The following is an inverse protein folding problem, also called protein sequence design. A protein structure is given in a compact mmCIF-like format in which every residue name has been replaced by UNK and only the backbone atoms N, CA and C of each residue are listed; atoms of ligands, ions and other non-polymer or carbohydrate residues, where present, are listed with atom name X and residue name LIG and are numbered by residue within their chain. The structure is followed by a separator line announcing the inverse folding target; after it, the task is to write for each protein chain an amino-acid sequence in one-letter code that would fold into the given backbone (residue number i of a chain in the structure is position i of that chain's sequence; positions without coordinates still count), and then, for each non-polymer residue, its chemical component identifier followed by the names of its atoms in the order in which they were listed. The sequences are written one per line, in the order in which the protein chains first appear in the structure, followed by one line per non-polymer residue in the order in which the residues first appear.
data_IF_871522313538
#
_entry.id   IF_871522313538
#
_cell.length_a   1.000
_cell.length_b   1.000
_cell.length_c   1.000
_cell.angle_alpha   90.00
_cell.angle_beta   90.00
_cell.angle_gamma   90.00
#
_symmetry.space_group_name_H-M   'P 1'
#
loop_
_entity.id
_entity.type
_entity.pdbx_description
1 polymer ?
#
# COMPACT_ATOMS: atom_id res chain seq x y z
N UNK A 1 -3.06 -9.15 22.17
CA UNK A 1 -2.79 -8.20 22.47
C UNK A 1 -3.74 -6.93 21.50
N UNK A 2 -4.01 -6.34 22.04
CA UNK A 2 -4.99 -4.95 21.78
C UNK A 2 -3.86 -4.19 21.01
N UNK A 3 -4.72 -3.76 19.87
CA UNK A 3 -4.10 -3.01 18.65
C UNK A 3 -4.48 -1.55 19.33
N UNK A 4 -3.65 -0.28 18.68
CA UNK A 4 -3.23 0.91 19.42
C UNK A 4 -3.16 1.48 18.11
N UNK A 5 -3.69 2.87 18.50
CA UNK A 5 -3.40 4.25 17.54
C UNK A 5 -2.32 4.14 17.06
N UNK A 6 -1.28 4.32 17.17
CA UNK A 6 0.30 4.17 17.63
C UNK A 6 0.73 3.08 16.43
N UNK A 7 0.12 2.12 16.46
CA UNK A 7 0.09 0.28 15.56
C UNK A 7 -0.29 1.14 14.29
N UNK A 8 -1.48 1.41 14.29
CA UNK A 8 -2.45 1.73 12.89
C UNK A 8 -2.22 2.89 12.18
N UNK A 9 -1.12 3.31 12.65
CA UNK A 9 -0.68 4.51 12.19
C UNK A 9 1.11 4.30 11.71
N UNK A 10 1.41 3.07 12.19
CA UNK A 10 2.61 2.34 12.12
C UNK A 10 3.97 3.63 12.88
N UNK A 11 3.30 4.02 13.85
CA UNK A 11 4.38 4.14 14.75
C UNK A 11 4.89 3.36 16.15
N UNK A 12 4.27 2.80 15.79
CA UNK A 12 4.63 1.22 16.75
C UNK A 12 4.51 -0.28 15.82
N UNK A 13 5.44 -1.08 16.13
CA UNK A 13 5.64 -2.44 15.36
C UNK A 13 5.51 -3.90 16.40
N UNK A 14 5.29 -3.12 17.56
CA UNK A 14 5.48 -4.15 18.69
C UNK A 14 4.17 -5.55 18.61
N UNK A 15 3.51 -4.83 17.33
CA UNK A 15 2.64 -6.42 17.41
C UNK A 15 2.75 -7.40 16.27
N UNK A 16 4.41 -7.01 15.54
CA UNK A 16 4.56 -7.62 14.10
C UNK A 16 5.65 -8.72 14.41
N UNK A 17 5.62 -9.30 13.29
CA UNK A 17 6.58 -10.44 13.37
C UNK A 17 8.08 -10.19 12.29
N UNK A 18 8.97 -10.86 12.15
CA UNK A 18 9.96 -10.46 11.22
C UNK A 18 9.24 -11.97 10.37
N UNK A 19 8.74 -11.31 9.10
CA UNK A 19 9.11 -12.53 7.59
C UNK A 19 10.14 -12.57 6.69
N UNK A 20 10.99 -11.53 7.00
CA UNK A 20 12.44 -11.42 5.96
C UNK A 20 13.02 -10.42 6.34
N UNK A 21 14.21 -10.49 6.17
CA UNK A 21 14.98 -9.28 6.20
C UNK A 21 14.55 -7.65 5.50
N UNK A 22 14.36 -6.99 7.10
CA UNK A 22 13.86 -5.77 6.84
C UNK A 22 12.56 -6.00 6.46
N UNK A 23 11.42 -6.79 6.57
CA UNK A 23 10.50 -6.97 6.79
C UNK A 23 8.92 -7.64 7.65
N UNK A 24 8.36 -6.74 7.84
CA UNK A 24 7.61 -7.46 9.20
C UNK A 24 6.30 -7.43 8.76
N UNK A 25 4.97 -8.37 9.35
CA UNK A 25 3.94 -8.49 9.44
C UNK A 25 2.79 -8.94 10.33
N UNK A 26 1.41 -9.03 10.43
CA UNK A 26 1.08 -9.50 11.43
C UNK A 26 0.91 -10.68 11.30
N UNK A 27 1.38 -11.94 12.24
CA UNK A 27 1.51 -13.34 12.09
C UNK A 27 -0.11 -14.21 11.73
N UNK A 28 -0.83 -13.73 11.67
CA UNK A 28 -2.04 -14.07 11.46
C UNK A 28 -2.26 -13.59 9.50
N UNK A 29 -1.66 -12.89 9.40
CA UNK A 29 -1.68 -12.32 7.57
C UNK A 29 -0.44 -12.94 7.20
N UNK A 30 0.47 -13.17 7.82
CA UNK A 30 1.75 -13.67 7.04
C UNK A 30 1.30 -15.15 6.65
N UNK A 31 0.75 -16.14 8.30
CA UNK A 31 0.45 -17.41 7.91
C UNK A 31 -0.68 -17.65 6.90
N UNK A 32 -1.28 -16.74 6.28
CA UNK A 32 -2.31 -16.95 5.26
C UNK A 32 -2.13 -16.77 4.46
N UNK A 33 -0.72 -15.49 4.25
CA UNK A 33 -0.38 -15.36 2.85
C UNK A 33 0.70 -16.67 2.60
N UNK A 34 1.33 -17.57 3.44
CA UNK A 34 1.40 -19.03 3.40
C UNK A 34 1.06 -19.68 2.37
N UNK A 35 -0.19 -19.88 2.85
CA UNK A 35 -0.89 -21.04 2.03
C UNK A 35 -1.43 -20.46 1.15
N UNK A 36 -1.86 -19.10 0.74
CA UNK A 36 -1.55 -18.69 -0.49
C UNK A 36 -0.84 -18.72 -1.29
N UNK A 37 0.64 -18.95 -0.70
CA UNK A 37 1.41 -18.95 -1.86
C UNK A 37 1.73 -20.33 -1.95
N UNK A 38 1.17 -21.42 -1.22
CA UNK A 38 1.26 -22.50 -1.46
C UNK A 38 0.26 -23.41 -2.71
N UNK A 39 -1.08 -22.37 -2.20
CA UNK A 39 -1.69 -22.96 -3.71
C UNK A 39 -1.54 -22.21 -4.98
N UNK A 40 -1.10 -21.15 -4.80
CA UNK A 40 -0.51 -20.60 -6.48
C UNK A 40 1.00 -21.25 -6.47
N UNK A 41 1.42 -21.72 -5.84
CA UNK A 41 2.76 -22.66 -6.19
C UNK A 41 2.40 -24.12 -6.62
N UNK A 42 1.14 -24.83 -5.85
CA UNK A 42 0.23 -25.88 -7.03
C UNK A 42 -0.24 -25.83 -8.38
N UNK A 43 -0.01 -24.21 -8.66
CA UNK A 43 -0.57 -23.63 -10.04
C UNK A 43 0.61 -23.15 -10.80
N UNK A 44 1.68 -23.46 -10.58
CA UNK A 44 3.61 -23.45 -11.15
C UNK A 44 3.70 -21.96 -11.06
N UNK A 45 2.89 -20.99 -10.54
CA UNK A 45 3.22 -19.57 -10.03
C UNK A 45 4.01 -19.40 -8.52
N UNK A 46 5.00 -18.80 -8.49
CA UNK A 46 5.95 -18.26 -6.83
C UNK A 46 5.37 -16.51 -6.94
N UNK A 47 5.24 -16.76 -5.95
CA UNK A 47 4.34 -15.49 -5.14
C UNK A 47 5.41 -14.57 -4.39
N UNK A 48 5.74 -13.37 -4.35
CA UNK A 48 6.99 -13.21 -3.86
C UNK A 48 6.74 -11.59 -3.09
N UNK A 49 7.17 -11.20 -2.16
CA UNK A 49 6.59 -10.25 -1.47
C UNK A 49 7.26 -8.70 -2.01
N UNK A 50 6.90 -8.33 -2.46
CA UNK A 50 7.83 -6.68 -2.65
C UNK A 50 7.60 -5.60 -1.04
N UNK A 51 6.57 -5.51 -0.74
CA UNK A 51 6.89 -4.81 0.48
C UNK A 51 5.52 -5.34 1.48
N UNK A 52 5.75 -5.36 2.89
CA UNK A 52 4.85 -5.64 3.70
C UNK A 52 4.84 -4.16 4.63
N UNK A 53 4.60 -5.04 6.14
CA UNK A 53 4.83 -3.84 7.03
C UNK A 53 5.46 -2.53 6.56
N UNK A 54 5.11 -0.90 6.75
CA UNK A 54 5.89 -0.21 6.27
C UNK A 54 5.84 0.82 7.64
N UNK A 55 6.87 1.30 8.51
CA UNK A 55 6.73 2.04 9.73
C UNK A 55 6.32 3.86 9.27
N UNK A 56 5.76 4.61 9.98
CA UNK A 56 5.48 6.20 9.65
C UNK A 56 6.00 6.72 8.72
N UNK A 57 7.64 6.66 9.68
CA UNK A 57 8.74 7.16 9.21
C UNK A 57 9.49 6.79 7.59
N UNK A 58 9.30 5.70 7.05
CA UNK A 58 9.49 5.37 5.84
C UNK A 58 8.41 5.79 5.15
N UNK A 59 7.19 5.94 5.35
CA UNK A 59 6.25 6.07 4.29
C UNK A 59 6.45 7.74 4.03
N UNK A 60 6.81 8.33 5.47
CA UNK A 60 6.79 9.80 5.35
C UNK A 60 8.15 10.04 4.26
N UNK A 61 9.33 9.61 4.26
CA UNK A 61 10.47 9.79 3.62
C UNK A 61 9.69 9.17 1.85
N UNK A 62 9.40 8.55 1.55
CA UNK A 62 8.91 8.67 -0.02
C UNK A 62 7.55 9.38 -0.14
N UNK A 63 7.13 10.01 1.02
CA UNK A 63 5.98 10.91 0.37
C UNK A 63 6.66 12.42 0.38
N UNK A 64 8.10 12.56 0.78
CA UNK A 64 8.58 13.84 1.19
C UNK A 64 9.10 14.18 -0.03
N UNK A 65 9.65 12.77 -0.20
CA UNK A 65 11.04 12.48 -1.49
C UNK A 65 9.87 12.55 -3.36
N UNK A 66 8.60 12.06 -2.96
CA UNK A 66 7.81 12.34 -4.33
C UNK A 66 7.52 14.08 -4.13
N UNK A 67 6.93 14.47 -2.81
CA UNK A 67 6.64 16.09 -2.88
C UNK A 67 7.76 16.86 -3.41
N UNK A 68 8.52 16.73 -2.99
CA UNK A 68 10.11 17.51 -3.76
C UNK A 68 10.58 17.21 -4.58
N UNK A 69 9.33 16.10 -5.63
CA UNK A 69 9.77 15.41 -6.91
C UNK A 69 11.13 15.07 -7.09
N UNK A 70 11.66 14.34 -5.65
CA UNK A 70 13.21 13.50 -6.03
C UNK A 70 12.43 12.39 -6.08
N UNK A 71 11.42 11.68 -6.55
CA UNK A 71 10.63 10.44 -6.74
C UNK A 71 9.46 10.52 -7.87
N UNK A 72 9.70 10.20 -8.62
CA UNK A 72 8.50 9.65 -9.99
C UNK A 72 7.39 10.18 -9.22
N UNK A 73 6.00 10.76 -9.75
CA UNK A 73 4.89 10.32 -9.26
C UNK A 73 3.93 10.48 -11.16
N UNK A 74 3.07 9.51 -11.02
CA UNK A 74 2.26 9.31 -11.84
C UNK A 74 1.05 9.24 -12.03
N UNK A 75 0.63 9.96 -13.18
CA UNK A 75 -0.99 9.53 -13.14
C UNK A 75 -1.84 8.34 -13.71
N UNK A 76 -3.16 7.96 -13.71
CA UNK A 76 -4.27 7.13 -13.59
C UNK A 76 -3.17 5.91 -14.92
N UNK A 77 -3.24 6.68 -16.17
CA UNK A 77 -2.69 6.18 -17.49
C UNK A 77 -0.86 5.87 -16.97
N UNK A 78 -0.43 5.76 -15.67
CA UNK A 78 1.27 5.48 -15.41
C UNK A 78 2.26 6.75 -16.53
N UNK A 79 1.93 7.97 -17.01
CA UNK A 79 2.12 8.90 -17.48
C UNK A 79 3.29 9.85 -15.87
N UNK A 80 4.08 9.89 -16.09
CA UNK A 80 5.18 10.36 -15.07
C UNK A 80 3.93 12.40 -15.43
N UNK A 81 4.18 12.58 -14.19
CA UNK A 81 3.49 14.09 -13.51
C UNK A 81 4.83 14.97 -13.28
N UNK A 82 4.49 16.06 -14.39
CA UNK A 82 6.05 16.88 -13.41
C UNK A 82 4.71 18.47 -12.72
N UNK A 83 5.58 18.17 -11.34
CA UNK A 83 5.03 18.73 -10.07
C UNK A 83 5.30 20.26 -10.32
N UNK A 84 6.10 20.88 -10.80
CA UNK A 84 6.91 22.38 -10.47
C UNK A 84 5.63 23.14 -10.27
N UNK A 85 4.99 23.14 -11.23
CA UNK A 85 3.89 24.06 -11.80
C UNK A 85 2.43 23.88 -10.38
N UNK A 86 2.24 22.84 -9.69
CA UNK A 86 1.14 22.71 -9.54
C UNK A 86 1.28 23.04 -8.16
N UNK A 87 0.02 23.93 -7.11
CA UNK A 87 -0.32 24.36 -6.06
C UNK A 87 0.09 23.41 -5.11
N UNK A 88 0.00 23.61 -4.25
CA UNK A 88 0.48 22.56 -2.81
C UNK A 88 -0.97 21.33 -2.51
N UNK A 89 -1.91 21.76 -2.98
CA UNK A 89 -3.04 21.21 -3.10
C UNK A 89 -2.66 19.82 -4.25
N UNK A 90 -3.30 20.74 -5.34
CA UNK A 90 -2.85 19.63 -6.35
C UNK A 90 -1.42 18.93 -6.55
N UNK A 91 -0.34 19.12 -5.59
CA UNK A 91 0.74 18.15 -5.93
C UNK A 91 0.35 17.14 -4.69
N UNK A 92 -0.72 17.33 -3.49
CA UNK A 92 -1.07 16.16 -2.68
C UNK A 92 -2.19 15.25 -3.62
N UNK A 93 -2.91 15.99 -3.90
CA UNK A 93 -3.82 14.92 -5.24
C UNK A 93 -3.08 13.94 -6.03
N UNK A 94 -2.10 14.78 -6.78
CA UNK A 94 -1.40 14.24 -7.49
C UNK A 94 -0.41 13.00 -7.03
N UNK A 95 -0.12 13.38 -6.18
CA UNK A 95 0.81 12.04 -4.98
C UNK A 95 0.02 10.61 -4.51
N UNK A 96 -1.19 11.01 -4.15
CA UNK A 96 -2.32 10.45 -3.51
C UNK A 96 -3.28 9.35 -4.62
N UNK A 97 -2.61 9.27 -5.56
CA UNK A 97 -3.01 8.23 -7.05
C UNK A 97 -2.51 7.16 -6.32
N UNK A 98 -0.99 7.09 -6.21
CA UNK A 98 -0.56 5.60 -6.13
C UNK A 98 0.37 6.00 -4.53
N UNK A 99 0.24 7.02 -3.59
CA UNK A 99 0.83 6.57 -2.56
C UNK A 99 0.16 7.45 -1.29
N UNK A 100 -0.18 6.63 -0.54
CA UNK A 100 -0.37 6.59 0.96
C UNK A 100 -0.16 7.92 1.74
N UNK A 101 -0.99 8.80 2.19
CA UNK A 101 0.10 9.57 3.33
C UNK A 101 0.26 8.87 4.18
N UNK A 102 1.42 9.16 4.94
CA UNK A 102 1.47 8.65 6.05
C UNK A 102 0.81 8.72 7.39
N UNK A 103 1.19 7.89 7.85
CA UNK A 103 -0.31 7.53 9.29
C UNK A 103 -1.58 7.43 8.47
N UNK A 104 -1.72 6.96 6.94
CA UNK A 104 -2.85 6.82 6.42
C UNK A 104 -2.99 5.53 5.46
N UNK A 105 -1.86 4.64 5.44
CA UNK A 105 -1.40 3.68 4.27
C UNK A 105 -1.74 2.72 5.37
N UNK A 106 -2.54 1.29 4.77
CA UNK A 106 -2.82 -0.09 4.97
C UNK A 106 -1.83 -1.14 4.94
N UNK A 107 -0.21 -0.35 4.50
CA UNK A 107 0.76 -0.96 5.37
C UNK A 107 1.25 -1.11 6.41
N UNK A 108 1.02 0.21 7.01
CA UNK A 108 0.88 0.33 8.56
C UNK A 108 0.26 -0.76 9.42
N UNK A 109 -0.53 -1.03 9.01
CA UNK A 109 -1.38 -2.87 9.77
C UNK A 109 -0.67 -3.79 10.15
N UNK A 110 0.58 -3.67 9.12
CA UNK A 110 0.87 -5.10 8.98
C UNK A 110 0.13 -6.46 8.31
N UNK A 111 -0.98 -5.76 7.80
CA UNK A 111 -1.90 -7.03 6.67
C UNK A 111 -1.86 -7.00 5.32
N UNK A 112 -1.04 -5.77 5.22
CA UNK A 112 -0.72 -5.66 3.70
C UNK A 112 0.59 -5.64 3.11
N UNK A 113 0.26 -6.31 1.65
CA UNK A 113 0.73 -6.59 0.75
C UNK A 113 1.27 -6.04 -0.40
N UNK A 114 2.66 -5.51 -1.29
CA UNK A 114 2.78 -5.38 -2.25
C UNK A 114 3.15 -7.00 -2.83
N UNK A 115 2.59 -7.40 -3.49
CA UNK A 115 3.28 -9.01 -4.29
C UNK A 115 3.32 -8.77 -5.90
N UNK A 116 4.62 -9.77 -6.28
CA UNK A 116 4.90 -10.08 -7.40
C UNK A 116 5.58 -11.23 -7.81
N UNK A 117 6.33 -11.62 -9.16
CA UNK A 117 6.62 -13.12 -9.44
C UNK A 117 8.02 -12.66 -9.64
N UNK A 118 9.59 -13.23 -8.58
CA UNK A 118 10.65 -12.72 -9.51
C UNK A 118 11.26 -13.27 -10.69
N UNK A 119 10.67 -14.90 -10.96
CA UNK A 119 10.55 -15.30 -12.35
C UNK A 119 10.27 -15.13 -12.99
N UNK A 120 8.77 -14.43 -12.93
CA UNK A 120 8.36 -13.74 -14.39
C UNK A 120 8.62 -12.43 -15.01
N UNK A 121 9.83 -11.90 -13.47
CA UNK A 121 10.30 -10.31 -14.07
C UNK A 121 10.99 -10.97 -15.49
N UNK A 122 10.82 -10.01 -16.79
CA UNK A 122 11.98 -9.97 -17.88
C UNK A 122 13.30 -10.22 -17.39
N UNK A 123 14.09 -10.59 -17.96
CA UNK A 123 15.57 -10.20 -17.86
C UNK A 123 16.12 -9.02 -17.94
N UNK A 124 16.86 -8.41 -16.80
CA UNK A 124 17.35 -6.99 -17.18
C UNK A 124 16.15 -6.26 -16.63
N UNK A 125 14.95 -6.30 -16.38
CA UNK A 125 14.29 -5.41 -15.69
C UNK A 125 14.29 -5.31 -14.20
N UNK A 126 13.36 -4.40 -13.90
CA UNK A 126 13.08 -4.60 -12.23
C UNK A 126 11.84 -4.13 -12.26
N UNK A 127 11.45 -4.60 -10.95
CA UNK A 127 9.66 -4.70 -10.57
C UNK A 127 9.24 -2.84 -10.31
N UNK A 128 8.16 -2.65 -11.22
CA UNK A 128 7.97 -1.19 -11.32
C UNK A 128 6.81 -0.90 -10.26
N UNK A 129 5.91 -2.39 -9.92
CA UNK A 129 4.41 -1.85 -9.20
C UNK A 129 3.89 -1.22 -9.84
N UNK A 130 3.34 -1.26 -11.43
CA UNK A 130 2.94 -0.30 -12.43
C UNK A 130 1.50 -1.59 -13.17
N UNK A 131 0.07 -1.15 -13.35
CA UNK A 131 -0.80 -1.71 -13.65
C UNK A 131 -0.27 -2.58 -14.62
N UNK A 132 0.45 -2.11 -16.22
CA UNK A 132 0.36 -2.62 -17.15
C UNK A 132 1.64 -4.27 -17.08
N UNK A 133 1.98 -4.26 -15.69
CA UNK A 133 2.78 -5.62 -15.00
C UNK A 133 1.83 -6.68 -15.11
N UNK A 134 0.43 -6.06 -14.22
CA UNK A 134 -0.50 -7.06 -14.09
C UNK A 134 -1.36 -7.57 -14.79
N UNK A 135 -1.61 -6.50 -16.16
CA UNK A 135 -3.05 -6.26 -16.87
C UNK A 135 -2.85 -7.30 -17.85
N UNK A 136 -3.56 -7.64 -18.70
CA UNK A 136 -3.49 -8.27 -20.36
C UNK A 136 -2.25 -7.76 -20.85
N UNK A 137 -1.29 -8.96 -21.21
CA UNK A 137 -0.03 -8.35 -22.26
C UNK A 137 1.05 -8.24 -21.00
N UNK A 138 0.85 -8.14 -19.96
CA UNK A 138 1.74 -8.01 -18.56
C UNK A 138 2.64 -9.02 -18.22
N UNK A 139 3.41 -9.76 -17.56
CA UNK A 139 4.10 -10.78 -17.20
C UNK A 139 3.88 -11.30 -15.95
N UNK A 140 2.96 -10.80 -15.28
CA UNK A 140 2.39 -10.40 -14.29
C UNK A 140 0.88 -10.89 -14.17
N UNK A 141 0.04 -11.02 -15.57
CA UNK A 141 -0.96 -11.19 -15.93
C UNK A 141 -1.45 -12.55 -15.07
N UNK A 142 -1.12 -13.67 -16.26
CA UNK A 142 -1.68 -14.98 -15.82
C UNK A 142 -1.58 -15.55 -14.16
N UNK A 143 -0.38 -15.10 -13.13
CA UNK A 143 -0.26 -15.01 -11.96
C UNK A 143 -1.52 -14.27 -11.17
N UNK A 144 -1.75 -13.05 -11.39
CA UNK A 144 -2.38 -12.30 -11.02
C UNK A 144 -4.30 -12.89 -11.37
N UNK A 145 -4.26 -13.29 -12.03
CA UNK A 145 -6.17 -14.28 -12.35
C UNK A 145 -6.01 -15.47 -11.24
N UNK A 146 -5.07 -16.34 -11.29
CA UNK A 146 -5.14 -17.08 -10.39
C UNK A 146 -4.92 -16.25 -8.72
N UNK A 147 -4.36 -15.05 -8.84
CA UNK A 147 -4.24 -15.00 -7.36
C UNK A 147 -5.95 -14.56 -7.23
N UNK A 148 -6.55 -13.99 -8.18
CA UNK A 148 -7.67 -13.43 -7.96
C UNK A 148 -8.83 -14.12 -7.30
N UNK A 149 -8.60 -15.60 -8.51
CA UNK A 149 -9.39 -16.62 -8.08
C UNK A 149 -9.10 -16.98 -6.70
N UNK A 150 -8.59 -17.03 -6.05
CA UNK A 150 -8.16 -17.66 -4.64
C UNK A 150 -7.89 -17.05 -3.85
N UNK A 151 -7.34 -15.81 -3.89
CA UNK A 151 -7.36 -14.88 -2.52
C UNK A 151 -8.06 -14.73 -1.51
N UNK A 152 -9.79 -14.74 -1.72
CA UNK A 152 -10.45 -14.89 -0.94
C UNK A 152 -10.74 -15.99 -0.20
N UNK A 153 -10.69 -17.52 -0.66
CA UNK A 153 -10.47 -18.59 0.24
C UNK A 153 -9.90 -18.24 1.54
N UNK A 154 -8.88 -17.29 1.43
CA UNK A 154 -7.34 -17.06 2.31
C UNK A 154 -7.75 -15.36 2.97
N UNK A 155 -9.22 -15.23 2.99
CA UNK A 155 -9.39 -13.79 3.24
C UNK A 155 -8.47 -12.59 3.03
N UNK A 156 -8.18 -12.51 1.61
CA UNK A 156 -7.56 -11.62 1.27
C UNK A 156 -8.10 -10.91 -0.05
N UNK A 157 -8.13 -9.98 -0.18
CA UNK A 157 -8.88 -8.85 -1.38
C UNK A 157 -7.90 -7.58 -1.78
N UNK A 158 -7.97 -7.13 -3.07
CA UNK A 158 -7.25 -6.36 -3.21
C UNK A 158 -8.37 -4.35 -2.99
N UNK A 159 -7.78 -4.07 -2.18
CA UNK A 159 -8.51 -2.54 -1.67
C UNK A 159 -8.80 -1.42 -2.66
N UNK A 160 -7.65 -2.15 -3.96
CA UNK A 160 -7.51 -0.53 -5.10
C UNK A 160 -7.63 -0.91 -5.71
N UNK A 161 -9.01 -1.17 -6.64
CA UNK A 161 -9.19 -1.65 -7.55
C UNK A 161 -9.57 0.12 -9.06
N UNK A 162 -9.37 1.03 -8.79
CA UNK A 162 -9.10 2.21 -9.84
C UNK A 162 -10.29 3.34 -9.56
N UNK A 163 -11.50 3.00 -8.55
CA UNK A 163 -13.15 3.16 -8.88
C UNK A 163 -12.96 4.55 -8.26
N UNK A 164 -12.14 4.77 -7.33
CA UNK A 164 -12.05 6.14 -6.63
C UNK A 164 -10.93 7.04 -6.59
N UNK A 165 -10.53 7.59 -5.47
CA UNK A 165 -9.37 8.60 -6.13
C UNK A 165 -8.02 8.26 -5.93
N UNK A 166 -7.90 6.63 -5.12
CA UNK A 166 -6.94 5.94 -5.65
C UNK A 166 -7.03 5.02 -6.92
N UNK A 167 -5.72 5.16 -7.25
CA UNK A 167 -5.13 4.77 -8.50
C UNK A 167 -5.45 2.38 -8.17
N UNK A 168 -5.81 2.32 -9.63
CA UNK A 168 -5.51 0.95 -9.72
C UNK A 168 -4.61 0.07 -9.24
N UNK A 169 -3.80 -0.47 -8.43
CA UNK A 169 -3.13 -1.29 -7.81
C UNK A 169 -3.27 -3.06 -7.65
N UNK A 170 -3.47 -3.80 -8.56
CA UNK A 170 -2.91 -5.14 -8.69
C UNK A 170 -1.86 -5.72 -8.28
N UNK A 171 -1.28 -5.27 -7.65
CA UNK A 171 -0.27 -5.77 -6.95
C UNK A 171 -0.37 -5.75 -5.10
N UNK A 172 -1.05 -4.98 -4.78
CA UNK A 172 -1.76 -4.27 -3.58
C UNK A 172 -2.96 -5.34 -3.14
N UNK A 173 -2.64 -6.62 -2.03
CA UNK A 173 -3.57 -7.31 -1.52
C UNK A 173 -3.46 -7.11 -0.25
N UNK A 174 -4.61 -7.25 0.62
CA UNK A 174 -5.12 -7.11 2.65
C UNK A 174 -5.82 -8.00 2.91
N UNK A 175 -5.24 -8.59 3.99
CA UNK A 175 -5.74 -9.61 4.79
C UNK A 175 -7.04 -9.11 6.06
N UNK A 176 -8.18 -9.37 4.87
CA UNK A 176 -9.57 -8.67 5.86
C UNK A 176 -9.62 -8.72 7.40
N UNK A 177 -9.14 -10.02 8.15
CA UNK A 177 -9.33 -10.13 9.70
C UNK A 177 -8.49 -9.11 10.33
N UNK A 178 -6.94 -9.12 9.99
CA UNK A 178 -6.30 -8.18 10.19
C UNK A 178 -6.62 -6.76 10.39
N UNK A 179 -6.97 -6.31 8.89
CA UNK A 179 -6.66 -5.11 8.50
C UNK A 179 -8.24 -4.62 8.95
N UNK A 180 -9.41 -4.57 9.41
CA UNK A 180 -10.87 -4.56 10.35
C UNK A 180 -10.35 -4.23 11.20
N UNK A 181 -9.65 -4.66 12.29
CA UNK A 181 -9.57 -4.61 13.29
C UNK A 181 -8.70 -3.35 13.71
N UNK A 182 -7.77 -2.47 12.25
CA UNK A 182 -6.93 -1.85 12.80
C UNK A 182 -8.23 -0.94 12.47
N UNK A 183 -8.92 -0.79 11.61
CA UNK A 183 -9.73 0.31 10.87
C UNK A 183 -10.62 0.79 12.32
N UNK A 184 -11.18 -0.18 12.86
CA UNK A 184 -11.76 0.25 14.23
C UNK A 184 -11.26 0.76 14.96
N UNK A 185 -9.85 0.81 15.35
CA UNK A 185 -9.14 1.82 16.10
C UNK A 185 -8.42 2.54 15.27
N UNK A 186 -9.00 2.60 14.01
CA UNK A 186 -8.37 3.96 13.75
C UNK A 186 -8.76 5.27 13.60
N UNK A 187 -7.78 6.34 13.76
CA UNK A 187 -8.70 7.90 14.41
C UNK A 187 -7.71 8.89 13.47
N UNK A 188 -9.05 9.71 12.72
CA UNK A 188 -8.53 10.38 11.71
C UNK A 188 -7.94 11.93 12.40
N UNK A 189 -8.62 12.51 13.62
CA UNK A 189 -8.19 13.35 14.19
C UNK A 189 -6.90 13.26 14.67
N UNK A 190 -6.45 12.05 15.05
CA UNK A 190 -5.52 11.69 16.21
C UNK A 190 -4.35 12.27 15.05
N UNK A 191 -4.68 11.16 14.02
CA UNK A 191 -4.04 11.43 12.97
C UNK A 191 -3.12 12.45 11.58
N UNK A 192 -4.15 13.20 11.81
CA UNK A 192 -4.44 14.22 11.07
C UNK A 192 -3.37 15.52 12.21
N UNK A 193 -3.79 15.60 13.52
CA UNK A 193 -2.70 16.31 14.74
C UNK A 193 -1.39 16.31 14.39
N UNK A 194 -0.96 14.60 14.72
CA UNK A 194 0.33 14.27 14.22
C UNK A 194 0.63 14.49 13.32
N UNK A 195 0.36 14.55 12.09
CA UNK A 195 0.40 15.01 10.89
C UNK A 195 0.89 17.05 10.74
N UNK A 196 0.12 16.89 11.47
CA UNK A 196 0.61 18.61 11.82
C UNK A 196 1.55 19.27 12.68
N UNK A 197 1.43 18.41 13.40
CA UNK A 197 2.60 18.43 14.34
C UNK A 197 3.97 18.78 13.88
N UNK A 198 4.44 18.06 12.61
CA UNK A 198 5.56 17.93 11.94
C UNK A 198 5.76 18.98 11.31
N UNK A 199 4.64 19.83 10.64
CA UNK A 199 5.26 20.82 10.32
C UNK A 199 6.03 20.93 8.73
N UNK A 200 5.60 20.12 7.74
CA UNK A 200 5.77 19.54 6.41
C UNK A 200 5.22 21.02 5.41
N UNK A 201 5.82 21.02 4.76
CA UNK A 201 4.94 21.69 3.66
C UNK A 201 3.43 21.22 3.03
N UNK A 202 3.18 19.91 3.15
CA UNK A 202 2.10 19.50 2.47
C UNK A 202 1.13 18.85 3.96
N UNK A 203 1.97 19.06 5.17
CA UNK A 203 1.22 18.65 6.41
C UNK A 203 -0.12 19.34 6.50
N UNK A 204 -0.71 20.41 5.96
CA UNK A 204 -2.47 21.00 6.32
C UNK A 204 -2.92 20.94 5.12
N UNK A 205 -2.14 20.67 3.99
CA UNK A 205 -3.07 19.92 2.83
C UNK A 205 -3.46 19.03 3.14
N UNK A 206 -2.24 17.94 2.98
CA UNK A 206 -3.31 16.36 3.39
C UNK A 206 -3.93 16.35 4.43
N UNK A 207 -4.19 16.66 5.54
CA UNK A 207 -5.45 16.59 6.38
C UNK A 207 -6.64 17.41 5.57
N UNK A 208 -6.55 18.20 5.04
CA UNK A 208 -7.93 18.86 3.98
C UNK A 208 -8.30 17.99 3.30
N UNK A 209 -6.87 17.62 2.28
CA UNK A 209 -7.67 16.47 1.36
C UNK A 209 -8.17 15.26 1.69
N UNK A 210 -7.75 15.17 2.50
CA UNK A 210 -8.45 13.40 3.90
C UNK A 210 -9.58 13.80 4.38
N UNK A 211 -9.95 14.67 4.61
CA UNK A 211 -10.92 15.01 5.40
C UNK A 211 -12.40 14.27 4.49
N UNK A 212 -12.37 14.21 3.22
CA UNK A 212 -13.16 13.48 2.72
C UNK A 212 -13.15 12.18 1.81
N UNK A 213 -11.95 11.81 1.92
CA UNK A 213 -11.44 10.90 1.34
C UNK A 213 -10.18 9.68 1.95
N UNK A 214 -10.36 10.21 3.19
CA UNK A 214 -9.40 8.94 3.86
C UNK A 214 -9.94 7.43 4.24
N UNK A 215 -11.67 7.53 4.00
CA UNK A 215 -12.29 6.08 4.16
C UNK A 215 -11.45 5.29 2.43
N UNK A 216 -11.50 6.51 1.61
CA UNK A 216 -10.92 6.11 0.32
C UNK A 216 -9.52 5.38 0.28
N UNK A 217 -8.86 6.17 0.79
CA UNK A 217 -7.34 6.03 1.19
C UNK A 217 -6.83 4.72 1.80
N UNK A 218 -8.21 4.67 3.16
CA UNK A 218 -7.66 3.43 3.96
C UNK A 218 -8.63 1.68 3.37
N UNK A 219 -9.41 2.10 2.13
CA UNK A 219 -10.35 1.04 1.69
C UNK A 219 -11.29 0.83 3.14
N UNK A 220 -11.81 1.74 3.36
CA UNK A 220 -12.85 1.70 5.12
C UNK A 220 -14.52 1.41 4.12
#
# INVERSE_FOLDING_TARGET
MQITKDMVMGLEQTHLIDIDTNQKASAEAFLALCDLKKRLAAHGFVLDIASAFRPFSRQMEIFNAKYNMQRKVFDRDNNELNLENMSPMQRVEAICIFSSVPGFSRHHFGSDFDIYSKDLLPEGSSLALASYEYTQGGYFYEMHQALVEYMAEYDFFMPYTGDNSIGFEPWHISYYPSATKCLEVFDFDYACDHLKSLKYPWSESVCIYLQDKYRQMLAY
#
